data_IF_366266144613
#
_entry.id   IF_366266144613
#
_cell.length_a   1.000
_cell.length_b   1.000
_cell.length_c   1.000
_cell.angle_alpha   90.00
_cell.angle_beta   90.00
_cell.angle_gamma   90.00
#
_symmetry.space_group_name_H-M   'P 1'
#
loop_
_entity.id
_entity.type
_entity.pdbx_description
1 polymer ?
#
# COMPACT_ATOMS: atom_id res chain seq x y z
N UNK A 1 -17.37 30.85 -10.08
CA UNK A 1 -16.55 29.34 -10.02
C UNK A 1 -15.79 29.50 -8.81
N UNK A 2 -16.98 28.36 -7.99
CA UNK A 2 -16.37 27.50 -6.68
C UNK A 2 -14.98 26.71 -6.89
N UNK A 3 -14.03 27.04 -6.77
CA UNK A 3 -12.86 26.63 -6.86
C UNK A 3 -13.27 25.16 -5.13
N UNK A 4 -13.17 24.09 -6.00
CA UNK A 4 -13.42 22.87 -5.31
C UNK A 4 -11.89 23.04 -4.39
N UNK A 5 -12.05 23.08 -3.73
CA UNK A 5 -11.06 23.07 -2.24
C UNK A 5 -10.83 22.15 -2.52
N UNK A 6 -9.51 21.12 -2.94
CA UNK A 6 -9.33 19.28 -2.84
C UNK A 6 -9.10 19.30 -1.37
N UNK A 7 -10.30 18.37 -0.62
CA UNK A 7 -9.89 18.34 0.88
C UNK A 7 -8.25 17.84 1.26
N UNK A 8 -7.32 18.61 2.28
CA UNK A 8 -6.50 17.58 2.43
C UNK A 8 -6.42 16.19 2.78
N UNK A 9 -7.52 15.77 3.18
CA UNK A 9 -7.61 14.49 3.00
C UNK A 9 -7.45 13.46 1.44
N UNK A 10 -8.33 13.88 0.70
CA UNK A 10 -8.55 13.88 -0.35
C UNK A 10 -6.88 13.94 -1.54
N UNK A 11 -6.35 15.01 -1.27
CA UNK A 11 -4.88 14.74 -1.71
C UNK A 11 -3.99 13.88 -0.99
N UNK A 12 -4.06 13.69 0.40
CA UNK A 12 -3.41 12.15 0.86
C UNK A 12 -3.71 10.96 0.34
N UNK A 13 -4.96 10.96 -0.10
CA UNK A 13 -5.12 9.68 -0.64
C UNK A 13 -4.32 9.26 -2.08
N UNK A 14 -4.17 10.05 -2.64
CA UNK A 14 -4.05 10.60 -4.03
C UNK A 14 -2.09 10.19 -4.00
N UNK A 15 -1.92 10.64 -3.24
CA UNK A 15 -0.67 11.07 -2.88
C UNK A 15 -0.03 9.17 -2.56
N UNK A 16 -0.90 9.09 -1.72
CA UNK A 16 -0.33 7.36 -0.91
C UNK A 16 -0.94 6.03 -1.70
N UNK A 17 -1.79 6.60 -2.92
CA UNK A 17 -2.13 5.65 -4.11
C UNK A 17 -1.22 5.46 -5.63
N UNK A 18 -0.61 6.92 -5.85
CA UNK A 18 0.62 7.07 -6.76
C UNK A 18 1.64 5.85 -5.77
N UNK A 19 2.18 6.48 -4.59
CA UNK A 19 3.46 5.65 -4.03
C UNK A 19 3.20 4.26 -3.97
N UNK A 20 1.87 3.77 -4.16
CA UNK A 20 1.52 2.21 -3.78
C UNK A 20 2.23 1.69 -5.41
N UNK A 21 1.65 2.87 -6.45
CA UNK A 21 1.61 2.08 -7.62
C UNK A 21 3.71 2.26 -7.82
N UNK A 22 3.87 3.43 -7.67
CA UNK A 22 5.12 3.26 -7.76
C UNK A 22 5.97 2.30 -7.35
N UNK A 23 5.60 1.87 -6.19
CA UNK A 23 6.44 0.85 -5.34
C UNK A 23 6.37 -0.98 -5.89
N UNK A 24 5.16 -0.91 -6.76
CA UNK A 24 4.06 -1.75 -7.17
C UNK A 24 5.25 -2.20 -8.79
N UNK A 25 5.57 -0.65 -9.30
CA UNK A 25 6.39 -0.89 -10.59
C UNK A 25 7.46 -1.46 -10.42
N UNK A 26 8.32 -0.53 -9.15
CA UNK A 26 9.80 -0.69 -8.76
C UNK A 26 10.08 -2.33 -8.62
N UNK A 27 8.88 -2.83 -7.26
CA UNK A 27 8.91 -4.28 -7.34
C UNK A 27 9.03 -5.17 -8.39
N UNK A 28 8.12 -5.34 -9.61
CA UNK A 28 8.23 -5.89 -10.62
C UNK A 28 9.45 -5.39 -11.57
N UNK A 29 9.99 -4.46 -11.69
CA UNK A 29 11.34 -4.04 -12.62
C UNK A 29 12.26 -4.67 -11.74
N UNK A 30 12.87 -4.54 -10.16
CA UNK A 30 14.04 -4.94 -10.17
C UNK A 30 13.85 -6.57 -9.33
N UNK A 31 12.52 -7.08 -9.14
CA UNK A 31 12.08 -9.08 -8.84
C UNK A 31 12.56 -9.43 -10.58
N UNK A 32 12.36 -8.71 -11.30
CA UNK A 32 13.01 -9.33 -12.69
C UNK A 32 13.81 -9.32 -12.89
N UNK A 33 15.38 -9.13 -12.18
CA UNK A 33 16.31 -8.74 -11.92
C UNK A 33 17.20 -9.95 -11.46
N UNK A 34 16.12 -10.52 -10.70
CA UNK A 34 16.73 -11.32 -9.96
C UNK A 34 16.98 -12.48 -10.55
N UNK A 35 17.87 -13.42 -10.08
CA UNK A 35 18.13 -14.24 -11.52
C UNK A 35 16.81 -16.04 -11.22
N UNK A 36 17.19 -15.62 -9.54
CA UNK A 36 16.05 -17.05 -9.07
C UNK A 36 14.92 -16.54 -7.87
N UNK A 37 14.09 -17.64 -7.72
CA UNK A 37 13.65 -17.69 -6.64
C UNK A 37 14.45 -17.89 -4.78
N UNK A 38 15.34 -18.63 -5.73
CA UNK A 38 16.81 -18.97 -4.55
C UNK A 38 17.29 -18.09 -4.06
N UNK A 39 17.54 -17.05 -4.84
CA UNK A 39 18.33 -15.87 -4.35
C UNK A 39 18.10 -14.99 -3.24
N UNK A 40 18.80 -15.15 -2.19
CA UNK A 40 19.12 -14.61 -1.28
C UNK A 40 18.28 -13.09 -1.32
N UNK A 41 18.53 -12.22 -2.41
CA UNK A 41 17.94 -10.91 -2.52
C UNK A 41 16.78 -11.06 -2.70
N UNK A 42 16.15 -12.14 -3.66
CA UNK A 42 14.51 -11.94 -3.33
C UNK A 42 13.57 -11.76 -2.40
N UNK A 43 14.22 -12.78 -1.35
CA UNK A 43 13.72 -12.01 0.20
C UNK A 43 14.02 -10.75 0.50
N UNK A 44 15.01 -10.21 0.47
CA UNK A 44 15.11 -8.84 1.26
C UNK A 44 14.39 -7.98 0.55
N UNK A 45 14.13 -8.45 -0.88
CA UNK A 45 13.33 -7.09 -1.58
C UNK A 45 12.22 -7.29 -1.14
N UNK A 46 11.58 -8.35 -1.03
CA UNK A 46 10.38 -9.09 -0.55
C UNK A 46 10.09 -8.08 0.64
N UNK A 47 10.96 -8.32 1.85
CA UNK A 47 10.62 -7.60 2.72
C UNK A 47 10.84 -6.18 2.80
N UNK A 48 11.65 -5.47 2.03
CA UNK A 48 11.38 -4.32 2.16
C UNK A 48 10.19 -3.94 1.41
N UNK A 49 9.91 -4.26 0.33
CA UNK A 49 8.38 -4.29 0.42
C UNK A 49 7.40 -4.43 1.29
N UNK A 50 7.09 -5.38 1.78
CA UNK A 50 7.00 -5.85 3.33
C UNK A 50 6.67 -4.02 4.08
N UNK A 51 7.98 -4.13 3.72
CA UNK A 51 8.13 -2.84 5.44
C UNK A 51 7.11 -1.79 4.52
N UNK A 52 7.31 -1.23 2.94
CA UNK A 52 6.90 0.38 2.22
C UNK A 52 4.95 0.05 2.62
N UNK A 53 4.75 -1.11 2.05
CA UNK A 53 3.29 -1.38 2.42
C UNK A 53 2.67 -1.39 3.40
N UNK A 54 3.36 -1.97 4.50
CA UNK A 54 3.14 -1.15 5.90
C UNK A 54 2.55 -0.41 6.30
N UNK A 55 3.63 0.79 6.09
CA UNK A 55 3.51 2.45 5.93
C UNK A 55 2.85 2.69 5.41
N UNK A 56 2.27 2.44 3.89
CA UNK A 56 1.07 2.61 3.44
C UNK A 56 0.12 2.19 4.22
N UNK A 57 -0.63 0.85 4.25
CA UNK A 57 -1.69 0.75 5.46
C UNK A 57 -1.67 1.91 6.59
N UNK A 58 -0.34 1.96 7.33
CA UNK A 58 -0.96 2.96 8.19
C UNK A 58 -1.30 4.19 8.43
N UNK A 59 -0.74 4.84 7.08
CA UNK A 59 -1.26 5.90 6.22
C UNK A 59 -2.42 6.04 6.00
N UNK A 60 -3.01 5.10 5.69
CA UNK A 60 -4.57 5.06 5.42
C UNK A 60 -5.46 4.78 6.71
N UNK A 61 -4.37 4.30 7.61
CA UNK A 61 -5.61 4.45 8.85
C UNK A 61 -5.68 5.42 9.36
N UNK A 62 -4.57 6.16 9.26
CA UNK A 62 -4.51 7.66 10.33
C UNK A 62 -5.34 8.48 9.12
N UNK A 63 -5.81 8.31 7.61
CA UNK A 63 -6.41 9.11 6.93
C UNK A 63 -7.92 8.96 7.25
N UNK A 64 -8.34 7.63 7.04
CA UNK A 64 -9.92 7.19 8.22
C UNK A 64 -10.39 7.93 9.21
N UNK A 65 -8.93 7.18 10.28
CA UNK A 65 -9.18 7.82 11.98
C UNK A 65 -9.33 9.31 11.60
N UNK A 66 -8.94 10.42 11.27
CA UNK A 66 -8.86 11.77 10.79
C UNK A 66 -9.98 12.51 10.32
N UNK A 67 -10.67 11.51 9.30
CA UNK A 67 -12.26 11.77 8.87
C UNK A 67 -13.50 12.16 9.86
N UNK A 68 -13.70 13.24 9.75
CA UNK A 68 -14.82 14.42 10.34
C UNK A 68 -16.15 13.51 10.09
N UNK A 69 -17.39 13.15 11.23
CA UNK A 69 -18.81 13.11 10.89
C UNK A 69 -19.46 14.47 10.40
N UNK A 70 -19.38 14.80 9.12
CA UNK A 70 -19.90 16.07 9.26
C UNK A 70 -20.11 16.25 8.02
N UNK A 71 -19.15 16.09 6.80
CA UNK A 71 -19.18 16.74 5.18
C UNK A 71 -19.46 15.33 4.38
N UNK A 72 -20.25 15.61 3.72
CA UNK A 72 -20.66 14.58 2.71
C UNK A 72 -19.46 13.95 1.70
N UNK A 73 -18.37 14.73 1.67
CA UNK A 73 -16.86 14.99 0.83
C UNK A 73 -16.11 13.98 1.63
N UNK A 74 -15.87 13.99 3.33
CA UNK A 74 -15.52 13.62 4.47
C UNK A 74 -16.02 12.05 4.49
N UNK A 75 -16.71 12.20 4.00
CA UNK A 75 -17.87 10.19 4.16
C UNK A 75 -17.38 9.56 2.88
N UNK A 76 -17.53 10.25 1.45
CA UNK A 76 -16.65 9.29 0.81
C UNK A 76 -15.39 9.28 0.60
N UNK A 77 -14.57 10.27 1.07
CA UNK A 77 -13.16 9.74 1.45
C UNK A 77 -12.94 8.79 2.51
N UNK A 78 -13.87 8.29 3.32
CA UNK A 78 -13.71 7.38 4.34
C UNK A 78 -14.19 6.32 3.57
N UNK A 79 -15.43 5.86 2.71
CA UNK A 79 -15.40 4.90 2.33
C UNK A 79 -14.06 4.40 1.35
N UNK A 80 -13.62 5.21 0.39
CA UNK A 80 -12.89 4.91 -0.54
C UNK A 80 -11.72 4.50 -0.23
N UNK A 81 -11.06 5.10 1.52
CA UNK A 81 -9.70 5.05 2.63
C UNK A 81 -10.00 3.24 2.89
N UNK A 82 -11.32 3.25 3.69
CA UNK A 82 -11.52 1.38 3.45
C UNK A 82 -11.51 0.55 2.72
N UNK A 83 -11.99 1.04 1.68
CA UNK A 83 -11.64 0.13 0.51
C UNK A 83 -10.35 0.22 0.05
N UNK A 84 -9.91 0.71 -0.39
CA UNK A 84 -8.06 0.94 -0.81
C UNK A 84 -7.81 0.00 0.50
N UNK A 85 -8.14 0.30 1.99
CA UNK A 85 -7.43 -0.39 3.13
C UNK A 85 -6.97 -1.77 2.97
N UNK A 86 -8.73 -2.40 2.84
CA UNK A 86 -8.79 -3.95 2.40
C UNK A 86 -8.22 -4.14 1.81
N UNK A 87 -7.88 -3.90 0.14
CA UNK A 87 -6.88 -4.23 -0.75
C UNK A 87 -4.84 -4.57 -0.39
N UNK A 88 -4.98 -3.02 0.24
CA UNK A 88 -3.66 -2.84 0.65
C UNK A 88 -3.26 -4.21 1.82
N UNK A 89 -4.20 -4.38 3.22
CA UNK A 89 -4.19 -4.93 3.70
C UNK A 89 -4.30 -6.59 2.64
N UNK A 90 -4.97 -7.24 1.44
CA UNK A 90 -4.84 -8.33 0.68
C UNK A 90 -3.25 -8.08 0.06
N UNK A 91 -2.85 -7.65 -0.43
CA UNK A 91 -1.60 -7.31 -1.14
C UNK A 91 -0.47 -7.37 0.27
N UNK A 92 -0.44 -7.05 1.59
CA UNK A 92 0.31 -7.39 2.27
C UNK A 92 0.34 -8.89 2.78
N UNK A 93 -1.05 -9.51 2.94
CA UNK A 93 -0.75 -10.63 3.32
C UNK A 93 -0.06 -11.60 1.95
N UNK A 94 -0.47 -11.49 0.82
CA UNK A 94 0.02 -11.98 -0.51
C UNK A 94 1.51 -11.86 -0.41
N UNK A 95 2.09 -10.49 -0.11
CA UNK A 95 3.87 -10.34 -0.25
C UNK A 95 4.16 -10.89 1.34
N UNK A 96 3.63 -11.41 2.04
CA UNK A 96 3.88 -12.05 3.43
C UNK A 96 4.33 -13.48 3.14
N UNK A 97 3.10 -13.76 2.50
CA UNK A 97 3.09 -15.28 2.27
C UNK A 97 4.17 -15.23 1.35
N UNK A 98 4.18 -14.72 0.24
CA UNK A 98 5.34 -14.56 -1.13
C UNK A 98 6.83 -14.57 -0.05
N UNK A 99 7.03 -13.89 0.82
CA UNK A 99 8.51 -13.98 1.26
C UNK A 99 8.78 -15.02 2.33
N UNK A 100 7.44 -15.81 3.28
CA UNK A 100 7.62 -17.04 3.75
C UNK A 100 7.84 -18.07 3.33
N UNK A 101 7.81 -18.39 1.59
CA UNK A 101 7.85 -19.71 0.58
C UNK A 101 9.65 -18.91 0.41
N UNK A 102 9.42 -17.73 0.10
CA UNK A 102 11.55 -17.58 -0.36
C UNK A 102 12.38 -17.64 0.82
N UNK A 103 11.59 -17.33 2.15
CA UNK A 103 13.04 -18.16 3.32
C UNK A 103 12.53 -19.48 3.89
N UNK A 104 12.21 -20.38 3.03
CA UNK A 104 11.69 -21.89 3.19
C UNK A 104 10.98 -22.31 4.68
N UNK A 105 10.55 -21.52 5.09
CA UNK A 105 9.13 -22.11 6.07
C UNK A 105 8.10 -22.94 5.57
N UNK A 106 7.74 -23.23 4.43
CA UNK A 106 6.82 -24.13 4.06
C UNK A 106 7.64 -25.11 3.08
N UNK A 107 8.78 -25.08 3.26
CA UNK A 107 9.44 -26.60 3.22
C UNK A 107 9.13 -27.50 4.04
#
# INVERSE_FOLDING_TARGET
MSERSFSNITGTMIINAIILYVEFTLFQYFGAFIPGADNPMYAIFTFIALINIVLIALNFILTVVKSKKGEISQKLDKKVAIITLITVFILLFQLFLTFFMYIGIFE
#
